data_IF_496526077037
#
_entry.id   IF_496526077037
#
_cell.length_a   1.000
_cell.length_b   1.000
_cell.length_c   1.000
_cell.angle_alpha   90.00
_cell.angle_beta   90.00
_cell.angle_gamma   90.00
#
_symmetry.space_group_name_H-M   'P 1'
#
loop_
_entity.id
_entity.type
_entity.pdbx_description
1 polymer ?
#
# COMPACT_ATOMS: atom_id res chain seq x y z
N UNK A 1 26.46 -47.22 -9.60
CA UNK A 1 26.88 -46.00 -9.00
C UNK A 1 26.97 -44.96 -8.96
N UNK A 2 26.90 -44.64 -10.33
CA UNK A 2 27.17 -42.99 -10.74
C UNK A 2 26.12 -41.94 -10.15
N UNK A 3 24.64 -43.23 -10.26
CA UNK A 3 22.80 -42.58 -10.22
C UNK A 3 22.51 -41.97 -8.85
N UNK A 4 23.71 -43.33 -7.79
CA UNK A 4 23.47 -42.84 -6.83
C UNK A 4 24.06 -41.53 -5.67
N UNK A 5 24.94 -41.54 -6.18
CA UNK A 5 26.07 -39.80 -6.13
C UNK A 5 24.98 -39.16 -6.30
N UNK A 6 24.54 -38.70 -7.81
CA UNK A 6 23.71 -37.58 -7.82
C UNK A 6 22.18 -37.87 -6.66
N UNK A 7 21.80 -38.71 -6.31
CA UNK A 7 20.49 -38.53 -5.27
C UNK A 7 21.22 -37.84 -3.88
N UNK A 8 22.49 -38.27 -3.68
CA UNK A 8 22.81 -37.33 -2.57
C UNK A 8 23.48 -35.75 -2.43
N UNK A 9 23.27 -35.36 -3.70
CA UNK A 9 23.92 -34.20 -4.42
C UNK A 9 22.23 -33.30 -4.49
N UNK A 10 21.24 -33.79 -4.44
CA UNK A 10 19.69 -33.39 -4.22
C UNK A 10 19.59 -33.59 -2.05
N UNK A 11 19.96 -34.09 -1.69
CA UNK A 11 19.78 -34.21 -0.39
C UNK A 11 20.99 -33.59 0.56
N UNK A 12 21.99 -32.77 -0.12
CA UNK A 12 22.81 -31.79 0.62
C UNK A 12 22.96 -30.46 0.47
N UNK A 13 21.48 -30.06 0.42
CA UNK A 13 21.11 -28.09 0.26
C UNK A 13 20.45 -28.33 1.51
N UNK A 14 20.37 -29.11 2.57
CA UNK A 14 19.15 -28.62 3.63
C UNK A 14 19.40 -28.53 4.89
N UNK A 15 20.75 -28.17 4.83
CA UNK A 15 21.38 -27.69 6.23
C UNK A 15 21.62 -26.24 5.87
N UNK A 16 21.15 -25.13 5.74
CA UNK A 16 20.96 -23.98 6.32
C UNK A 16 20.90 -23.38 8.06
N UNK A 17 21.38 -23.03 8.49
CA UNK A 17 21.24 -23.04 9.78
C UNK A 17 20.09 -21.87 10.18
N UNK A 18 18.75 -23.03 10.53
CA UNK A 18 17.42 -22.14 11.39
C UNK A 18 18.23 -21.19 12.72
N UNK A 19 18.80 -20.52 12.12
CA UNK A 19 18.94 -18.71 12.71
C UNK A 19 17.86 -17.91 12.35
N UNK A 20 16.91 -18.15 11.88
CA UNK A 20 16.42 -17.44 10.96
C UNK A 20 15.37 -16.24 11.65
N UNK A 21 14.83 -15.23 11.53
CA UNK A 21 14.42 -13.98 11.94
C UNK A 21 13.26 -14.39 11.73
N UNK A 22 11.83 -14.25 12.95
CA UNK A 22 10.89 -14.47 12.52
C UNK A 22 10.04 -13.23 11.96
N UNK A 23 8.81 -13.38 11.23
CA UNK A 23 8.10 -12.72 10.49
C UNK A 23 7.58 -12.10 11.62
N UNK A 24 7.17 -12.04 13.11
CA UNK A 24 6.95 -11.22 13.76
C UNK A 24 8.39 -10.53 14.48
N UNK A 25 9.27 -10.90 14.84
CA UNK A 25 10.54 -9.71 14.88
C UNK A 25 10.84 -9.09 13.73
N UNK A 26 10.52 -9.45 12.69
CA UNK A 26 10.56 -8.53 11.34
C UNK A 26 9.34 -7.20 11.48
N UNK A 27 8.20 -7.44 11.92
CA UNK A 27 6.91 -6.74 12.22
C UNK A 27 7.67 -6.14 13.18
N UNK A 28 7.74 -6.60 14.44
CA UNK A 28 8.41 -5.36 15.38
C UNK A 28 9.46 -4.62 15.54
N UNK A 29 10.68 -4.81 14.83
CA UNK A 29 11.97 -4.19 14.54
C UNK A 29 11.14 -3.16 13.78
N UNK A 30 10.51 -2.99 12.70
CA UNK A 30 10.21 -2.17 11.61
C UNK A 30 9.06 -1.32 12.01
N UNK A 31 8.41 -1.80 13.20
CA UNK A 31 7.35 -0.95 14.23
C UNK A 31 8.12 0.24 14.69
N UNK A 32 9.22 -0.07 15.48
CA UNK A 32 10.48 0.37 16.63
C UNK A 32 11.01 1.17 15.46
N UNK A 33 11.38 1.00 14.64
CA UNK A 33 12.28 1.79 13.50
C UNK A 33 11.81 2.99 12.87
N UNK A 34 10.13 2.28 12.81
CA UNK A 34 9.10 3.58 12.10
C UNK A 34 9.20 4.56 13.00
N UNK A 35 9.01 4.16 14.72
CA UNK A 35 8.89 5.30 15.52
C UNK A 35 9.75 6.33 16.12
N UNK A 36 11.05 5.59 15.46
CA UNK A 36 12.19 6.34 15.91
C UNK A 36 12.94 7.26 14.38
N UNK A 37 11.69 7.26 13.27
CA UNK A 37 12.29 7.97 11.95
C UNK A 37 13.19 7.20 10.80
N UNK A 38 13.44 5.60 11.67
CA UNK A 38 14.83 5.25 11.04
C UNK A 38 13.84 4.65 9.54
N UNK A 39 13.08 5.03 8.52
CA UNK A 39 12.43 4.79 7.58
C UNK A 39 12.96 3.93 6.69
N UNK A 40 14.54 3.81 6.33
CA UNK A 40 15.49 2.67 5.48
C UNK A 40 15.03 1.18 6.38
N UNK A 41 15.25 1.45 7.56
CA UNK A 41 15.41 -0.38 8.07
C UNK A 41 13.98 -0.37 8.72
N UNK A 42 13.22 0.87 8.28
CA UNK A 42 11.38 -0.03 8.62
C UNK A 42 11.04 -0.65 7.28
N UNK A 43 11.63 0.11 6.00
CA UNK A 43 11.76 -0.75 4.48
C UNK A 43 12.34 -2.06 4.50
N UNK A 44 13.29 -1.97 5.06
CA UNK A 44 14.17 -3.10 4.87
C UNK A 44 13.71 -4.56 5.50
N UNK A 45 13.00 -4.68 6.85
CA UNK A 45 12.40 -5.48 7.77
C UNK A 45 10.97 -5.66 7.36
N UNK A 46 9.98 -4.83 6.68
CA UNK A 46 8.93 -4.76 6.28
C UNK A 46 9.05 -5.54 4.76
N UNK A 47 9.90 -5.06 3.41
CA UNK A 47 10.09 -5.64 2.29
C UNK A 47 10.78 -7.83 2.58
N UNK A 48 11.61 -7.48 3.76
CA UNK A 48 11.90 -9.16 3.97
C UNK A 48 10.48 -9.47 4.30
N UNK A 49 10.19 -9.10 5.22
CA UNK A 49 8.77 -9.82 5.98
C UNK A 49 7.91 -10.63 4.51
N UNK A 50 7.42 -9.55 3.90
CA UNK A 50 6.94 -9.74 2.37
C UNK A 50 6.75 -11.22 1.37
N UNK A 51 9.02 -10.93 1.22
CA UNK A 51 10.01 -11.64 0.36
C UNK A 51 9.51 -13.18 1.52
N UNK A 52 9.98 -13.20 2.66
CA UNK A 52 10.22 -14.84 3.20
C UNK A 52 8.85 -15.24 4.06
N UNK A 53 8.18 -14.22 4.02
CA UNK A 53 6.67 -14.76 5.04
C UNK A 53 5.49 -14.60 4.23
N UNK A 54 5.43 -15.52 3.27
CA UNK A 54 3.65 -14.96 2.02
C UNK A 54 2.90 -15.25 2.84
N UNK A 55 3.04 -15.64 4.01
CA UNK A 55 1.38 -16.09 4.51
C UNK A 55 1.55 -16.07 6.36
N UNK A 56 2.49 -14.83 6.23
CA UNK A 56 2.03 -14.19 7.98
C UNK A 56 1.07 -13.59 7.94
N UNK A 57 0.50 -13.58 9.60
CA UNK A 57 -0.77 -12.54 9.93
C UNK A 57 -0.57 -11.23 9.48
N UNK A 58 0.98 -10.56 9.70
CA UNK A 58 1.28 -9.28 9.46
C UNK A 58 0.83 -8.84 8.37
N UNK A 59 1.18 -9.42 6.69
CA UNK A 59 1.46 -9.12 5.36
C UNK A 59 0.45 -7.92 5.07
N UNK A 60 -1.18 -8.26 5.26
CA UNK A 60 -1.97 -7.24 5.33
C UNK A 60 -1.67 -5.71 5.82
N UNK A 61 -1.53 -5.79 7.36
CA UNK A 61 -0.58 -4.48 7.70
C UNK A 61 0.60 -3.93 7.21
N UNK A 62 1.37 -5.11 6.52
CA UNK A 62 2.52 -4.31 6.57
C UNK A 62 2.40 -3.77 4.95
N UNK A 63 1.73 -4.39 3.93
CA UNK A 63 1.21 -4.07 2.74
C UNK A 63 0.70 -2.37 2.80
N UNK A 64 -0.63 -2.30 3.50
CA UNK A 64 -0.68 -1.29 3.94
C UNK A 64 0.30 -0.30 4.40
N UNK A 65 0.60 -0.19 5.68
CA UNK A 65 1.93 0.55 5.84
C UNK A 65 3.09 0.94 4.89
N UNK A 66 3.21 -0.11 4.51
CA UNK A 66 4.25 0.44 2.87
C UNK A 66 3.72 1.40 1.92
N UNK A 67 2.37 1.07 1.98
CA UNK A 67 1.23 2.00 0.93
C UNK A 67 1.65 3.34 1.04
N UNK A 68 1.69 3.64 2.96
CA UNK A 68 1.66 4.56 3.56
C UNK A 68 3.09 5.74 3.50
N UNK A 69 3.45 4.21 3.46
CA UNK A 69 5.27 5.47 3.47
C UNK A 69 5.67 5.23 2.11
N UNK A 70 5.78 4.61 1.31
CA UNK A 70 5.68 5.20 -0.48
C UNK A 70 4.66 6.89 -0.83
N UNK A 71 3.30 6.65 -0.68
CA UNK A 71 2.43 7.85 -0.82
C UNK A 71 3.36 8.85 -0.03
N UNK A 72 3.79 8.97 1.24
CA UNK A 72 4.65 9.97 1.40
C UNK A 72 5.60 10.29 1.45
N UNK A 73 6.15 9.58 0.76
CA UNK A 73 7.94 9.68 -0.16
C UNK A 73 8.73 9.57 1.00
N UNK A 74 8.93 8.93 1.96
CA UNK A 74 10.27 8.88 2.70
C UNK A 74 10.89 8.66 2.28
N UNK A 75 10.98 7.43 0.72
CA UNK A 75 12.34 6.90 0.41
C UNK A 75 13.06 7.95 -0.88
N UNK A 76 13.37 8.46 -0.30
CA UNK A 76 14.62 9.96 -1.51
C UNK A 76 15.57 9.21 -2.30
N UNK A 77 15.73 8.38 -2.85
CA UNK A 77 15.78 7.41 -3.58
C UNK A 77 15.37 7.22 -4.80
N UNK A 78 13.98 7.31 -4.51
CA UNK A 78 12.86 7.33 -6.32
C UNK A 78 12.52 8.98 -6.27
N UNK A 79 11.71 8.65 -7.12
CA UNK A 79 11.28 10.03 -7.79
C UNK A 79 9.52 9.95 -7.35
N UNK A 80 8.74 11.10 -7.12
CA UNK A 80 7.82 11.06 -6.60
C UNK A 80 6.72 10.36 -7.29
N UNK A 81 6.97 10.03 -8.49
CA UNK A 81 6.10 9.20 -9.63
C UNK A 81 6.13 8.06 -9.15
N UNK A 82 7.61 7.05 -8.82
CA UNK A 82 7.98 6.66 -8.71
C UNK A 82 7.73 5.53 -7.04
N UNK A 83 7.46 6.43 -5.96
CA UNK A 83 6.68 6.36 -4.75
C UNK A 83 5.35 6.18 -4.90
N UNK A 84 4.73 7.08 -5.91
CA UNK A 84 2.96 7.13 -5.97
C UNK A 84 2.57 5.50 -6.88
N UNK A 85 3.65 5.24 -7.70
CA UNK A 85 3.34 4.03 -8.35
C UNK A 85 3.31 2.90 -7.48
N UNK A 86 4.63 2.80 -6.36
CA UNK A 86 4.79 1.72 -5.37
C UNK A 86 3.69 1.80 -3.88
N UNK A 87 3.13 2.94 -3.52
CA UNK A 87 2.30 3.38 -3.08
C UNK A 87 0.93 2.73 -3.86
N UNK A 88 0.56 2.64 -5.05
CA UNK A 88 -0.61 1.92 -5.33
C UNK A 88 -0.29 0.83 -5.45
N UNK A 89 0.41 -0.24 -5.77
CA UNK A 89 0.67 -1.45 -5.86
C UNK A 89 0.43 -2.23 -4.81
N UNK A 90 0.91 -1.46 -3.49
CA UNK A 90 0.94 -1.84 -2.39
C UNK A 90 -0.60 -1.84 -2.06
N UNK A 91 -1.34 -1.05 -2.09
CA UNK A 91 -2.74 -0.80 -1.40
C UNK A 91 -3.70 -1.47 -2.30
N UNK A 92 -2.89 -1.98 -3.84
CA UNK A 92 -4.29 -3.02 -4.81
C UNK A 92 -3.84 -4.57 -3.80
N UNK A 93 -2.53 -5.04 -3.31
CA UNK A 93 -2.63 -5.97 -2.75
C UNK A 93 -3.38 -6.09 -1.47
N UNK A 94 -3.66 -5.34 -0.40
CA UNK A 94 -4.13 -5.41 0.38
C UNK A 94 -5.77 -5.84 -0.22
N UNK A 95 -6.38 -5.16 -1.42
CA UNK A 95 -7.85 -5.06 -1.27
C UNK A 95 -7.92 -6.42 -2.17
N UNK A 96 -6.92 -7.07 -2.82
CA UNK A 96 -6.72 -7.91 -4.09
C UNK A 96 -6.59 -9.28 -3.44
N UNK A 97 -5.42 -9.08 -2.07
CA UNK A 97 -4.79 -10.65 -1.43
C UNK A 97 -5.76 -10.14 -0.03
N UNK A 98 -6.57 -9.48 0.54
CA UNK A 98 -6.76 -9.26 1.69
C UNK A 98 -8.25 -8.75 1.86
N UNK A 99 -9.55 -9.26 0.82
CA UNK A 99 -10.69 -8.26 0.72
C UNK A 99 -11.70 -7.92 2.35
N UNK A 100 -11.02 -8.93 3.07
CA UNK A 100 -11.92 -8.78 4.69
C UNK A 100 -10.89 -8.19 5.77
N UNK A 101 -9.82 -7.57 5.27
CA UNK A 101 -8.87 -6.80 5.87
C UNK A 101 -9.50 -5.33 6.53
N UNK A 102 -9.34 -4.94 7.43
CA UNK A 102 -10.08 -3.57 8.18
C UNK A 102 -9.86 -2.40 6.88
N UNK A 103 -8.51 -2.17 6.67
CA UNK A 103 -8.20 -1.41 5.73
C UNK A 103 -8.18 -1.48 4.24
N UNK A 104 -8.66 -2.95 3.85
CA UNK A 104 -9.13 -2.81 2.47
C UNK A 104 -10.03 -1.98 1.64
N UNK A 105 -10.75 -1.65 2.26
CA UNK A 105 -11.63 -0.55 1.88
C UNK A 105 -11.20 0.85 1.36
N UNK A 106 -10.08 1.17 3.06
CA UNK A 106 -9.53 2.22 2.61
C UNK A 106 -8.21 2.77 1.52
N UNK A 107 -7.60 1.06 1.38
CA UNK A 107 -6.77 0.82 0.48
C UNK A 107 -7.01 0.81 -1.19
N UNK A 108 -8.60 0.81 -1.14
CA UNK A 108 -8.79 1.01 -2.64
C UNK A 108 -9.27 2.42 -2.81
N UNK A 109 -9.82 3.15 -1.79
CA UNK A 109 -10.03 4.44 -1.82
C UNK A 109 -8.70 5.30 -1.81
N UNK A 110 -7.89 5.27 -1.29
CA UNK A 110 -5.94 5.42 -0.92
C UNK A 110 -5.73 5.69 -2.65
N UNK A 111 -6.02 4.43 -3.25
CA UNK A 111 -5.28 3.67 -4.68
C UNK A 111 -6.08 4.98 -5.80
N UNK A 112 -7.37 5.61 -6.20
CA UNK A 112 -8.31 6.43 -6.52
C UNK A 112 -7.63 7.60 -5.99
N UNK A 113 -7.25 7.94 -4.76
CA UNK A 113 -6.74 9.11 -4.04
C UNK A 113 -5.05 9.85 -5.14
N UNK A 114 -4.66 8.68 -4.97
CA UNK A 114 -3.16 8.61 -5.37
C UNK A 114 -3.00 9.07 -6.87
N UNK A 115 -4.10 8.32 -7.52
CA UNK A 115 -4.53 8.29 -9.39
C UNK A 115 -4.59 10.09 -9.40
N UNK A 116 -5.46 9.92 -8.91
CA UNK A 116 -6.52 11.82 -9.16
C UNK A 116 -5.32 12.48 -8.72
N UNK A 117 -4.52 13.06 -7.55
CA UNK A 117 -4.12 13.83 -6.40
C UNK A 117 -2.79 14.29 -6.75
N UNK A 118 -1.74 12.77 -7.01
CA UNK A 118 -0.68 12.59 -6.90
C UNK A 118 -0.06 12.45 -8.70
N UNK A 119 -0.91 12.06 -9.15
CA UNK A 119 -0.27 11.10 -10.64
C UNK A 119 -1.43 11.85 -11.95
N UNK A 120 -2.36 12.78 -11.63
CA UNK A 120 -3.09 13.27 -12.48
C UNK A 120 -3.44 12.17 -13.60
N UNK A 121 -4.16 10.83 -13.21
CA UNK A 121 -3.87 10.09 -14.30
C UNK A 121 -6.03 9.78 -13.59
N UNK A 122 -6.86 10.39 -13.93
CA UNK A 122 -7.76 10.84 -13.70
C UNK A 122 -8.76 9.48 -14.10
N UNK A 123 -8.61 8.78 -15.63
CA UNK A 123 -9.41 7.36 -15.47
C UNK A 123 -9.11 6.31 -15.00
N UNK A 124 -7.98 6.25 -14.42
CA UNK A 124 -7.57 5.24 -12.79
C UNK A 124 -8.66 5.64 -12.03
N UNK A 125 -8.20 6.41 -11.53
CA UNK A 125 -9.06 7.52 -9.80
C UNK A 125 -10.03 7.38 -10.65
N UNK A 126 -11.24 7.89 -11.59
CA UNK A 126 -12.58 7.53 -11.48
C UNK A 126 -12.88 5.67 -11.26
N UNK A 127 -12.07 5.21 -12.29
CA UNK A 127 -12.11 3.47 -12.10
C UNK A 127 -12.42 2.98 -10.47
N UNK A 128 -11.24 3.36 -9.68
CA UNK A 128 -11.37 2.72 -8.14
C UNK A 128 -12.26 4.05 -7.35
N UNK A 129 -12.33 5.05 -7.12
CA UNK A 129 -13.57 5.56 -6.55
C UNK A 129 -15.00 4.78 -6.78
N UNK A 130 -15.46 4.20 -8.08
CA UNK A 130 -15.94 4.08 -8.44
C UNK A 130 -16.76 2.70 -8.26
N UNK A 131 -15.23 1.69 -8.64
CA UNK A 131 -15.15 0.59 -7.73
C UNK A 131 -15.25 0.35 -5.76
N UNK A 132 -14.59 1.65 -5.39
CA UNK A 132 -14.82 1.61 -3.91
C UNK A 132 -16.28 1.69 -3.80
N UNK A 133 -17.09 2.93 -4.54
CA UNK A 133 -18.74 2.84 -4.08
C UNK A 133 -19.66 1.96 -4.22
N UNK A 134 -19.16 0.66 -4.80
CA UNK A 134 -19.67 -0.51 -5.51
C UNK A 134 -19.75 -1.41 -4.86
N UNK A 135 -18.13 -1.32 -4.11
CA UNK A 135 -17.43 -2.19 -3.45
C UNK A 135 -18.13 -2.43 -2.05
N UNK A 136 -18.38 -1.12 -0.89
CA UNK A 136 -18.04 -0.31 0.14
C UNK A 136 -19.33 0.62 0.44
N UNK A 137 -20.56 0.21 -0.12
CA UNK A 137 -21.70 1.19 -0.31
C UNK A 137 -21.99 1.78 0.93
N UNK A 138 -21.61 1.75 2.29
CA UNK A 138 -22.23 2.14 3.61
C UNK A 138 -20.63 2.82 4.71
N UNK A 139 -19.43 2.66 3.55
CA UNK A 139 -18.35 3.27 4.36
C UNK A 139 -18.58 4.65 4.32
N UNK A 140 -17.87 4.88 5.30
CA UNK A 140 -18.02 6.70 5.75
C UNK A 140 -17.73 7.02 4.64
N UNK A 141 -16.07 7.16 3.73
CA UNK A 141 -15.59 7.93 3.13
C UNK A 141 -16.34 7.67 1.71
N UNK A 142 -17.77 6.68 1.33
CA UNK A 142 -18.58 7.16 0.02
C UNK A 142 -18.72 8.41 -0.48
N UNK A 143 -19.19 9.25 0.73
CA UNK A 143 -19.05 11.15 0.52
C UNK A 143 -18.03 10.91 0.16
N UNK A 144 -16.65 11.27 0.75
CA UNK A 144 -15.15 12.10 -0.01
C UNK A 144 -15.28 11.04 -1.51
N UNK A 145 -15.46 9.81 -1.95
CA UNK A 145 -15.07 9.58 -2.67
C UNK A 145 -16.07 10.05 -4.10
N UNK A 146 -17.52 10.49 -3.73
CA UNK A 146 -18.64 10.93 -4.64
C UNK A 146 -18.02 12.83 -4.85
N UNK A 147 -17.51 13.08 -3.78
CA UNK A 147 -16.88 14.37 -4.02
C UNK A 147 -15.68 14.56 -4.57
N UNK A 148 -14.86 13.61 -5.01
CA UNK A 148 -13.58 13.26 -5.51
C UNK A 148 -14.16 13.41 -6.64
N UNK A 149 -15.12 12.06 -7.15
CA UNK A 149 -15.50 12.11 -8.45
C UNK A 149 -16.06 13.56 -9.17
N UNK A 150 -17.22 14.21 -8.42
CA UNK A 150 -17.46 15.44 -8.63
C UNK A 150 -16.26 16.51 -9.00
N UNK A 151 -15.08 16.31 -8.97
CA UNK A 151 -14.28 17.38 -8.78
C UNK A 151 -12.79 16.64 -9.04
N UNK A 152 -13.05 15.71 -10.13
CA UNK A 152 -11.64 15.28 -10.70
C UNK A 152 -10.97 16.16 -12.21
N UNK A 153 -9.82 16.26 -12.03
CA UNK A 153 -9.07 17.32 -12.22
C UNK A 153 -9.89 18.42 -12.26
N UNK A 154 -10.27 19.15 -11.78
CA UNK A 154 -10.32 20.16 -11.28
C UNK A 154 -9.16 21.06 -9.51
N UNK A 155 -8.69 21.81 -10.01
CA UNK A 155 -7.18 22.40 -8.36
C UNK A 155 -8.12 22.40 -7.20
N UNK A 156 -7.55 22.10 -6.40
CA UNK A 156 -8.35 22.61 -5.23
C UNK A 156 -8.62 24.15 -5.09
N UNK A 157 -7.30 25.20 -5.26
CA UNK A 157 -8.06 26.39 -5.27
C UNK A 157 -9.58 26.77 -5.93
N UNK A 158 -9.64 25.89 -6.84
CA UNK A 158 -10.86 26.21 -7.73
C UNK A 158 -12.37 25.68 -7.20
N UNK A 159 -12.31 24.82 -6.50
CA UNK A 159 -12.95 23.90 -5.84
C UNK A 159 -13.48 24.71 -4.29
N UNK A 160 -12.29 25.06 -3.83
CA UNK A 160 -12.41 26.28 -2.53
C UNK A 160 -13.08 28.02 -2.85
N UNK A 161 -12.52 28.62 -4.20
CA UNK A 161 -13.39 29.29 -4.62
C UNK A 161 -14.82 29.17 -4.63
N UNK A 162 -14.97 28.03 -5.74
CA UNK A 162 -16.72 27.88 -5.81
C UNK A 162 -17.44 27.42 -4.24
N UNK A 163 -17.32 26.86 -3.59
CA UNK A 163 -17.53 26.66 -2.45
C UNK A 163 -17.66 28.39 -1.16
N UNK A 164 -16.41 28.54 -0.98
CA UNK A 164 -16.84 30.47 -0.81
C UNK A 164 -17.95 31.37 -0.90
N UNK A 165 -17.88 31.18 -2.54
CA UNK A 165 -18.67 31.88 -3.28
C UNK A 165 -20.06 31.79 -3.46
N UNK A 166 -20.47 30.24 -3.34
CA UNK A 166 -21.64 30.00 -2.68
C UNK A 166 -22.40 30.18 -1.10
N UNK A 167 -21.17 30.25 -0.35
CA UNK A 167 -21.58 30.21 1.23
C UNK A 167 -21.99 31.87 1.72
N UNK A 168 -21.59 32.61 0.59
CA UNK A 168 -21.88 34.31 0.97
C UNK A 168 -23.06 34.51 0.39
N UNK A 169 -23.88 33.94 -0.03
CA UNK A 169 -25.23 34.21 -0.79
C UNK A 169 -26.09 33.31 -0.54
N UNK A 170 -25.97 32.68 0.80
CA UNK A 170 -27.12 32.19 1.79
C UNK A 170 -27.23 32.31 3.01
#
# INVERSE_FOLDING_TARGET
MRKIIFLYFLLLTMFAACSGVSDKELYDTAKEKYYSGNYEETLYNYEKLIQEFPKSKYRAEVLFELGKLYHGQVVKSLTKDQNYTKAIDNYRKVFSEFPNYKDAPNSMFMTGFVYANELSVLDSAEYYYNLFIKKYPDNEMVISAKAELENLGVPAEEILRRKVTKGEGE
#
